data_IF_811055064370
#
_entry.id   IF_811055064370
#
_cell.length_a   1.000
_cell.length_b   1.000
_cell.length_c   1.000
_cell.angle_alpha   90.00
_cell.angle_beta   90.00
_cell.angle_gamma   90.00
#
_symmetry.space_group_name_H-M   'P 1'
#
loop_
_entity.id
_entity.type
_entity.pdbx_description
1 polymer ?
#
# COMPACT_ATOMS: atom_id res chain seq x y z
N UNK A 1 6.83 6.13 16.24
CA UNK A 1 7.78 6.96 15.23
C UNK A 1 6.62 6.85 13.80
N UNK A 2 6.59 8.06 13.48
CA UNK A 2 6.35 7.79 11.59
C UNK A 2 7.06 7.31 10.71
N UNK A 3 8.16 7.13 10.98
CA UNK A 3 9.09 6.03 10.25
C UNK A 3 9.21 4.58 10.50
N UNK A 4 8.51 4.18 12.10
CA UNK A 4 8.63 2.59 12.60
C UNK A 4 6.70 2.50 11.96
N UNK A 5 6.24 3.58 11.70
CA UNK A 5 4.70 3.21 11.28
C UNK A 5 4.57 3.33 9.40
N UNK A 6 5.50 3.81 8.92
CA UNK A 6 5.72 3.82 7.65
C UNK A 6 6.19 2.42 7.02
N UNK A 7 7.49 2.22 7.92
CA UNK A 7 8.24 0.73 7.83
C UNK A 7 7.30 -0.30 7.82
N UNK A 8 6.87 -0.50 8.44
CA UNK A 8 5.41 -1.61 9.51
C UNK A 8 4.41 -1.72 8.34
N UNK A 9 3.86 -0.42 7.61
CA UNK A 9 3.23 -0.55 5.83
C UNK A 9 4.04 -1.47 5.38
N UNK A 10 5.20 -0.83 4.68
CA UNK A 10 5.80 -0.94 4.31
C UNK A 10 6.30 -2.61 3.71
N UNK A 11 6.87 -2.97 5.19
CA UNK A 11 7.20 -4.21 5.32
C UNK A 11 5.72 -5.67 4.86
N UNK A 12 4.72 -4.64 5.43
CA UNK A 12 3.40 -5.58 5.78
C UNK A 12 2.90 -5.65 4.23
N UNK A 13 2.95 -4.79 3.12
CA UNK A 13 2.42 -4.86 2.33
C UNK A 13 3.60 -6.27 1.32
N UNK A 14 4.65 -5.45 1.61
CA UNK A 14 5.91 -6.84 0.93
C UNK A 14 5.39 -8.15 0.67
N UNK A 15 5.49 -7.90 2.09
CA UNK A 15 4.89 -9.80 2.47
C UNK A 15 3.35 -10.88 1.70
N UNK A 16 3.12 -9.79 2.42
CA UNK A 16 1.33 -9.77 1.82
C UNK A 16 1.13 -9.90 0.29
N UNK A 17 1.88 -9.20 -0.70
CA UNK A 17 1.88 -9.35 -2.12
C UNK A 17 2.78 -10.13 -2.65
N UNK A 18 4.10 -10.22 -2.14
CA UNK A 18 5.25 -10.77 -2.94
C UNK A 18 5.77 -9.67 -3.60
N UNK A 19 5.08 -8.59 -3.59
CA UNK A 19 5.55 -7.36 -5.07
C UNK A 19 7.24 -6.94 -4.46
N UNK A 20 8.01 -6.76 -5.32
CA UNK A 20 9.44 -6.01 -5.47
C UNK A 20 9.64 -4.84 -4.86
N UNK A 21 10.34 -4.64 -3.84
CA UNK A 21 10.23 -3.10 -3.04
C UNK A 21 9.86 -1.75 -4.02
N UNK A 22 10.28 -2.06 -5.17
CA UNK A 22 10.18 -1.05 -6.37
C UNK A 22 8.75 -0.52 -6.60
N UNK A 23 8.06 -2.01 -6.93
CA UNK A 23 6.43 -1.74 -6.97
C UNK A 23 5.82 -0.89 -5.44
N UNK A 24 6.22 -1.71 -4.69
CA UNK A 24 5.60 -1.33 -3.13
C UNK A 24 6.02 0.41 -3.25
N UNK A 25 6.80 0.94 -2.90
CA UNK A 25 7.45 1.90 -2.64
C UNK A 25 6.78 3.02 -4.15
N UNK A 26 6.59 2.44 -5.13
CA UNK A 26 5.71 3.62 -6.25
C UNK A 26 4.28 3.30 -6.45
N UNK A 27 3.97 2.59 -5.08
CA UNK A 27 2.45 2.86 -4.31
C UNK A 27 1.97 4.22 -4.42
N UNK A 28 0.67 4.30 -5.06
CA UNK A 28 -0.11 5.77 -4.59
C UNK A 28 -1.68 5.49 -3.70
N UNK A 29 -1.85 6.11 -3.40
CA UNK A 29 -3.04 5.77 -2.14
C UNK A 29 -3.99 5.35 -2.68
N UNK A 30 -4.92 5.96 -4.31
CA UNK A 30 -5.21 5.07 -4.94
C UNK A 30 -5.47 3.49 -5.33
N UNK A 31 -4.32 2.94 -5.09
CA UNK A 31 -3.90 1.72 -5.57
C UNK A 31 -4.00 0.99 -4.39
N UNK A 32 -4.49 1.71 -2.99
CA UNK A 32 -5.12 0.26 -2.23
C UNK A 32 -6.26 0.72 -1.62
N UNK A 33 -7.15 -0.01 -2.23
CA UNK A 33 -8.81 -0.06 -1.81
C UNK A 33 -8.86 -0.48 -0.39
N UNK A 34 -9.06 -0.41 0.64
CA UNK A 34 -9.05 -0.66 1.85
C UNK A 34 -10.89 -1.16 2.32
N UNK A 35 -11.75 -1.29 1.04
CA UNK A 35 -13.10 -1.59 1.69
C UNK A 35 -13.55 -2.99 1.99
N UNK A 36 -14.56 -3.87 1.84
CA UNK A 36 -14.89 -4.88 2.85
C UNK A 36 -13.78 -5.87 1.84
N UNK A 37 -13.44 -6.12 0.48
CA UNK A 37 -12.36 -7.03 0.15
C UNK A 37 -11.53 -5.86 -0.32
N UNK A 38 -10.14 -5.51 0.63
CA UNK A 38 -9.22 -4.63 0.47
C UNK A 38 -8.29 -5.52 -0.36
N UNK A 39 -7.78 -4.82 -1.73
CA UNK A 39 -7.00 -5.06 -2.93
C UNK A 39 -5.79 -3.69 -2.76
N UNK A 40 -4.83 -4.39 -3.22
CA UNK A 40 -3.62 -3.75 -4.02
C UNK A 40 -3.50 -3.73 -5.07
N UNK A 41 -3.40 -2.63 -6.21
CA UNK A 41 -2.90 -2.51 -7.29
C UNK A 41 -1.53 -2.16 -7.97
N UNK A 42 -1.16 -3.15 -7.79
CA UNK A 42 0.76 -3.16 -8.03
C UNK A 42 1.10 -3.06 -9.58
N UNK A 43 2.14 -1.71 -9.76
CA UNK A 43 2.40 -1.43 -11.16
C UNK A 43 3.42 -1.78 -11.41
N UNK A 44 3.76 -3.05 -12.44
CA UNK A 44 4.75 -3.60 -12.81
C UNK A 44 5.57 -3.07 -13.88
N UNK A 45 6.86 -3.76 -14.21
CA UNK A 45 7.76 -3.36 -15.50
C UNK A 45 6.54 -3.38 -16.93
N UNK A 46 6.91 -2.44 -17.67
CA UNK A 46 6.17 -2.80 -19.08
C UNK A 46 4.43 -2.42 -18.96
N UNK A 47 4.09 -1.60 -18.04
CA UNK A 47 2.71 -1.08 -17.86
C UNK A 47 1.76 -2.75 -17.43
N UNK A 48 2.20 -3.67 -17.46
CA UNK A 48 2.00 -4.71 -16.48
C UNK A 48 1.34 -4.16 -14.99
N UNK A 49 -0.11 -4.35 -14.77
CA UNK A 49 -0.43 -4.09 -13.17
C UNK A 49 -1.38 -5.47 -13.13
N UNK A 50 -0.86 -5.67 -11.69
CA UNK A 50 -1.79 -7.06 -11.02
C UNK A 50 -2.14 -6.48 -9.76
N UNK A 51 -3.50 -7.26 -9.71
CA UNK A 51 -4.24 -6.51 -8.11
C UNK A 51 -3.83 -7.86 -7.33
N UNK A 52 -4.00 -7.47 -6.13
CA UNK A 52 -3.31 -8.95 -5.07
C UNK A 52 -4.47 -8.29 -3.80
N UNK A 53 -5.16 -9.48 -3.51
CA UNK A 53 -6.01 -9.36 -2.27
C UNK A 53 -5.22 -9.10 -1.08
N UNK A 54 -5.68 -7.98 -0.14
CA UNK A 54 -5.32 -8.00 1.07
C UNK A 54 -5.53 -8.79 2.03
N UNK A 55 -4.79 -9.50 2.93
CA UNK A 55 -5.03 -10.02 4.31
C UNK A 55 -6.03 -8.95 5.21
N UNK A 56 -7.16 -9.49 5.75
CA UNK A 56 -7.47 -8.53 6.55
C UNK A 56 -6.47 -7.81 7.57
N UNK A 57 -6.01 -8.34 8.21
CA UNK A 57 -4.27 -8.16 9.24
C UNK A 57 -3.90 -6.56 8.36
N UNK A 58 -3.10 -7.33 6.92
CA UNK A 58 -2.71 -5.88 6.33
C UNK A 58 -3.42 -4.77 6.48
N UNK A 59 -5.01 -4.96 6.00
CA UNK A 59 -5.75 -3.89 6.04
C UNK A 59 -5.66 -3.39 7.13
N UNK A 60 -6.20 -3.95 8.09
CA UNK A 60 -5.85 -3.05 9.59
C UNK A 60 -4.30 -2.58 10.09
N UNK A 61 -3.17 -3.16 9.08
CA UNK A 61 -2.15 -1.92 9.61
C UNK A 61 -2.17 -0.59 8.70
N UNK A 62 -2.67 -1.39 7.42
CA UNK A 62 -2.68 0.01 6.61
C UNK A 62 -3.50 1.22 6.51
N UNK A 63 -4.47 0.68 7.20
CA UNK A 63 -6.06 1.89 7.32
C UNK A 63 -4.95 2.74 8.28
N UNK A 64 -4.09 3.15 9.37
CA UNK A 64 -3.83 3.74 10.16
C UNK A 64 -2.59 4.64 9.80
N UNK A 65 -1.84 3.88 8.82
CA UNK A 65 -0.95 4.45 7.88
C UNK A 65 -1.36 5.55 6.99
N UNK A 66 -2.55 5.56 6.29
CA UNK A 66 -3.50 6.32 5.34
C UNK A 66 -3.78 7.26 6.31
N UNK A 67 -4.67 7.40 7.33
CA UNK A 67 -5.46 8.47 7.88
C UNK A 67 -3.80 9.46 8.19
N UNK A 68 -2.97 8.50 8.98
CA UNK A 68 -1.64 9.73 9.07
C UNK A 68 -1.53 10.32 7.97
N UNK A 69 -1.73 9.99 6.98
CA UNK A 69 -0.65 10.89 5.45
C UNK A 69 -1.94 12.00 5.78
N UNK A 70 -1.90 13.57 5.82
CA UNK A 70 -2.69 14.30 6.38
C UNK A 70 -3.09 14.74 4.80
N UNK A 71 -4.47 15.17 4.57
CA UNK A 71 -4.64 15.59 3.44
C UNK A 71 -4.31 14.83 2.10
N UNK A 72 -3.99 13.53 1.65
CA UNK A 72 -3.84 12.94 0.89
C UNK A 72 -4.78 13.09 -0.47
N UNK A 73 -4.25 12.65 -1.55
CA UNK A 73 -5.07 12.80 -2.64
C UNK A 73 -4.88 11.32 -3.55
N UNK A 74 -5.62 10.49 -3.88
CA UNK A 74 -5.26 9.34 -4.70
C UNK A 74 -4.54 9.32 -5.38
N UNK A 75 -3.84 10.54 -6.06
CA UNK A 75 -2.66 10.30 -6.76
C UNK A 75 -1.28 10.70 -5.69
N UNK A 76 -1.37 10.73 -4.97
CA UNK A 76 -0.31 10.84 -4.11
C UNK A 76 0.21 9.38 -3.47
N UNK A 77 1.67 9.65 -3.75
CA UNK A 77 2.45 8.23 -2.94
C UNK A 77 2.00 8.10 -1.64
N UNK A 78 1.40 6.56 -1.50
CA UNK A 78 1.31 6.07 -0.09
C UNK A 78 2.82 6.11 0.81
N UNK A 79 3.94 5.95 -0.05
CA UNK A 79 5.22 5.95 1.38
C UNK A 79 5.83 7.36 0.48
N UNK A 80 5.74 8.76 1.07
CA UNK A 80 6.00 9.76 0.63
C UNK A 80 8.12 9.88 1.18
#
# INVERSE_FOLDING_TARGET
SWAGKRDQALFTLLYNTGGRVSEIANLKVGDVVLDVSPVAHLHGKGRKRRSVPLWKTTATIIRPWVRQLDQVKETDFLFP
#
